data_IF_210313733213
#
_entry.id   IF_210313733213
#
_cell.length_a   1.000
_cell.length_b   1.000
_cell.length_c   1.000
_cell.angle_alpha   90.00
_cell.angle_beta   90.00
_cell.angle_gamma   90.00
#
_symmetry.space_group_name_H-M   'P 1'
#
loop_
_entity.id
_entity.type
_entity.pdbx_description
1 polymer ?
#
# COMPACT_ATOMS: atom_id res chain seq x y z
N UNK A 1 -56.76 -15.15 -26.49
CA UNK A 1 -58.30 -14.88 -26.02
C UNK A 1 -58.03 -16.39 -25.34
N UNK A 2 -57.76 -16.47 -24.17
CA UNK A 2 -58.89 -17.76 -23.33
C UNK A 2 -58.22 -17.53 -21.93
N UNK A 3 -59.42 -16.53 -21.22
CA UNK A 3 -59.01 -16.12 -19.58
C UNK A 3 -59.45 -17.76 -19.12
N UNK A 4 -58.57 -17.74 -18.20
CA UNK A 4 -58.99 -19.01 -16.70
C UNK A 4 -58.31 -17.91 -15.50
N UNK A 5 -59.35 -18.40 -14.77
CA UNK A 5 -59.73 -17.50 -13.14
C UNK A 5 -59.07 -17.93 -12.42
N UNK A 6 -58.75 -17.56 -11.09
CA UNK A 6 -58.43 -18.08 -9.75
C UNK A 6 -58.51 -19.15 -8.86
N UNK A 7 -57.56 -19.08 -8.09
CA UNK A 7 -57.77 -19.45 -6.65
C UNK A 7 -56.61 -19.58 -5.88
N UNK A 8 -56.85 -17.98 -4.59
CA UNK A 8 -56.52 -17.63 -4.30
C UNK A 8 -56.71 -18.74 -2.75
N UNK A 9 -55.47 -19.09 -1.71
CA UNK A 9 -55.45 -20.09 -0.98
C UNK A 9 -54.51 -19.80 0.45
N UNK A 10 -55.52 -18.60 1.57
CA UNK A 10 -54.42 -18.24 2.41
C UNK A 10 -54.61 -19.35 3.48
N UNK A 11 -53.42 -19.45 3.54
CA UNK A 11 -53.67 -20.44 5.24
C UNK A 11 -52.77 -20.06 6.39
N UNK A 12 -53.45 -19.69 7.59
CA UNK A 12 -53.27 -19.26 8.47
C UNK A 12 -52.35 -19.26 9.99
N UNK A 13 -52.01 -18.02 10.07
CA UNK A 13 -50.94 -17.86 11.30
C UNK A 13 -51.51 -19.21 12.49
N UNK A 14 -50.59 -20.12 12.74
CA UNK A 14 -50.77 -20.78 14.46
C UNK A 14 -48.96 -19.95 15.23
N UNK A 15 -49.29 -19.28 16.11
CA UNK A 15 -48.47 -18.67 16.98
C UNK A 15 -49.00 -19.85 18.47
N UNK A 16 -47.87 -20.13 18.72
CA UNK A 16 -47.71 -21.01 19.86
C UNK A 16 -46.66 -20.46 21.01
N UNK A 17 -47.21 -19.59 21.75
CA UNK A 17 -46.49 -18.75 23.01
C UNK A 17 -46.22 -20.37 23.96
N UNK A 18 -45.14 -20.06 24.31
CA UNK A 18 -44.78 -20.96 25.59
C UNK A 18 -44.25 -20.03 26.54
N UNK A 19 -45.13 -19.82 27.37
CA UNK A 19 -44.81 -19.07 29.02
C UNK A 19 -43.97 -19.96 30.08
N UNK A 20 -43.07 -19.33 30.53
CA UNK A 20 -41.72 -20.06 31.68
C UNK A 20 -42.10 -18.80 32.37
N UNK A 21 -42.39 -19.26 33.55
CA UNK A 21 -42.55 -17.68 34.97
C UNK A 21 -41.85 -18.50 35.63
N UNK A 22 -41.42 -17.65 36.82
CA UNK A 22 -41.04 -18.35 38.34
C UNK A 22 -39.80 -18.61 38.50
N UNK A 23 -38.85 -18.62 39.45
CA UNK A 23 -37.91 -17.58 40.08
C UNK A 23 -37.39 -18.26 41.09
N UNK A 24 -36.03 -17.67 41.28
CA UNK A 24 -35.59 -17.68 43.26
C UNK A 24 -34.27 -16.77 43.05
N UNK A 25 -33.69 -15.87 44.02
CA UNK A 25 -32.93 -15.35 44.88
C UNK A 25 -31.70 -14.76 44.22
N UNK A 26 -30.98 -14.06 44.46
CA UNK A 26 -31.06 -13.25 45.44
C UNK A 26 -29.72 -11.64 45.57
N UNK A 27 -29.82 -10.81 46.62
CA UNK A 27 -28.93 -10.36 47.37
C UNK A 27 -27.78 -9.43 46.48
N UNK A 28 -28.37 -8.51 46.38
CA UNK A 28 -27.14 -7.24 45.93
C UNK A 28 -25.98 -7.26 47.01
N UNK A 29 -25.19 -6.71 46.57
CA UNK A 29 -23.55 -5.45 47.40
C UNK A 29 -22.62 -5.13 46.58
N UNK A 30 -23.35 -3.98 46.39
CA UNK A 30 -22.21 -2.95 46.13
C UNK A 30 -21.07 -3.08 47.18
N UNK A 31 -19.50 -3.61 46.24
CA UNK A 31 -18.57 -2.99 47.17
C UNK A 31 -17.62 -1.94 46.06
N UNK A 32 -17.77 -0.45 47.75
CA UNK A 32 -17.07 0.16 47.21
C UNK A 32 -15.85 0.06 47.87
N UNK A 33 -14.16 0.35 46.94
CA UNK A 33 -12.88 0.15 47.19
C UNK A 33 -13.29 1.32 48.06
N UNK A 34 -12.36 1.30 49.21
CA UNK A 34 -11.96 2.75 49.79
C UNK A 34 -10.31 2.92 49.65
N UNK A 35 -9.89 3.71 49.08
CA UNK A 35 -8.52 3.74 48.79
C UNK A 35 -8.15 5.30 50.07
N UNK A 36 -7.10 4.57 51.20
CA UNK A 36 -7.15 5.25 52.24
C UNK A 36 -5.40 6.01 51.88
N UNK A 37 -6.10 7.42 52.36
CA UNK A 37 -4.71 7.95 51.76
C UNK A 37 -3.89 8.10 53.35
N UNK A 38 -2.32 7.75 52.79
CA UNK A 38 -1.51 8.18 53.71
C UNK A 38 -0.14 9.03 53.00
N UNK A 39 -0.60 10.11 53.48
CA UNK A 39 0.20 11.40 53.17
C UNK A 39 2.19 11.67 53.28
N UNK A 40 2.58 12.34 52.50
CA UNK A 40 4.04 13.10 52.72
C UNK A 40 5.43 12.10 52.68
N UNK A 41 5.63 12.77 51.41
CA UNK A 41 7.37 12.73 51.34
C UNK A 41 7.63 13.62 50.06
N UNK A 42 8.72 14.71 51.01
CA UNK A 42 8.91 15.76 50.20
C UNK A 42 9.63 15.66 48.48
N UNK A 43 9.56 15.97 48.10
CA UNK A 43 10.89 15.76 46.39
C UNK A 43 10.42 16.10 45.05
N UNK A 44 10.31 17.18 44.57
CA UNK A 44 10.36 18.26 43.40
C UNK A 44 11.54 17.69 42.94
N UNK A 45 11.08 16.96 41.69
CA UNK A 45 11.83 16.46 40.61
C UNK A 45 11.08 16.73 39.04
N UNK A 46 10.80 17.48 38.48
CA UNK A 46 10.31 18.08 37.59
C UNK A 46 10.65 16.75 36.85
N UNK A 47 10.20 15.77 36.53
CA UNK A 47 10.23 14.43 35.50
C UNK A 47 9.46 14.59 34.65
N UNK A 48 9.52 15.17 33.30
CA UNK A 48 8.98 15.21 32.48
C UNK A 48 8.96 13.78 31.77
N UNK A 49 8.20 12.78 33.03
CA UNK A 49 7.21 11.33 32.51
C UNK A 49 6.80 11.25 30.68
N UNK A 50 6.97 11.87 30.13
CA UNK A 50 6.72 11.61 28.75
C UNK A 50 6.62 10.15 28.03
N UNK A 51 5.16 9.87 28.95
CA UNK A 51 4.39 8.29 28.58
C UNK A 51 4.23 8.09 27.22
N UNK A 52 4.76 7.60 26.90
CA UNK A 52 4.98 7.34 24.90
C UNK A 52 3.97 5.83 24.90
N UNK A 53 2.96 6.13 24.42
CA UNK A 53 1.70 5.44 24.11
C UNK A 53 2.85 3.68 23.73
N UNK A 54 1.99 2.99 23.96
CA UNK A 54 2.51 1.36 23.48
C UNK A 54 2.78 1.43 21.84
N UNK A 55 1.33 1.96 21.41
CA UNK A 55 1.77 2.25 19.63
C UNK A 55 2.76 2.99 19.05
N UNK A 56 2.96 3.69 19.72
CA UNK A 56 4.18 5.13 19.47
C UNK A 56 5.94 4.12 19.25
N UNK A 57 5.55 3.34 20.21
CA UNK A 57 6.98 2.19 20.99
C UNK A 57 7.14 1.18 19.74
N UNK A 58 6.28 0.56 19.62
CA UNK A 58 5.56 -0.04 18.52
C UNK A 58 6.42 0.62 16.97
N UNK A 59 5.79 1.40 16.63
CA UNK A 59 5.86 2.13 15.19
C UNK A 59 7.75 2.86 15.21
N UNK A 60 8.13 2.86 16.48
CA UNK A 60 9.60 3.57 16.56
C UNK A 60 10.47 2.39 16.31
N UNK A 61 10.10 1.52 16.89
CA UNK A 61 10.71 -0.29 16.84
C UNK A 61 10.72 -0.75 14.98
N UNK A 62 9.69 -0.47 14.87
CA UNK A 62 9.60 -0.88 13.13
C UNK A 62 9.76 0.04 12.14
N UNK A 63 10.32 1.12 12.39
CA UNK A 63 11.03 1.78 11.58
C UNK A 63 11.98 1.57 11.89
N UNK A 64 13.20 1.54 12.93
CA UNK A 64 14.04 1.22 13.13
C UNK A 64 14.98 -0.21 12.99
N UNK A 65 13.76 -1.03 12.58
CA UNK A 65 13.91 -2.37 12.14
C UNK A 65 14.14 -2.32 10.00
N UNK A 66 13.10 -1.33 9.62
CA UNK A 66 13.10 -1.13 7.95
C UNK A 66 14.58 -0.35 7.91
N UNK A 67 14.67 0.66 9.00
CA UNK A 67 16.32 0.82 8.30
C UNK A 67 17.37 0.42 8.51
N UNK A 68 17.25 -0.77 9.44
CA UNK A 68 18.28 -2.14 9.21
C UNK A 68 18.36 -2.92 8.23
N UNK A 69 16.75 -3.25 7.94
CA UNK A 69 16.80 -3.67 6.42
C UNK A 69 16.90 -3.34 5.25
N UNK A 70 16.87 -1.81 5.07
CA UNK A 70 17.48 -0.88 3.84
C UNK A 70 18.40 -0.84 3.45
N UNK A 71 19.49 -0.97 4.99
CA UNK A 71 20.62 -0.95 4.66
C UNK A 71 21.17 -1.87 4.12
N UNK A 72 20.90 -3.10 4.03
CA UNK A 72 21.13 -4.34 3.37
C UNK A 72 20.88 -4.43 1.95
N UNK A 73 19.46 -3.73 1.71
CA UNK A 73 18.87 -4.13 0.06
C UNK A 73 19.94 -3.66 -0.70
N UNK A 74 20.40 -4.56 -1.99
CA UNK A 74 21.46 -4.01 -2.77
C UNK A 74 20.90 -2.79 -3.42
N UNK A 75 21.86 -1.74 -3.79
CA UNK A 75 21.99 -0.33 -4.61
C UNK A 75 22.14 -0.45 -5.65
N UNK A 76 21.10 -0.67 -6.80
CA UNK A 76 21.45 -0.57 -8.29
C UNK A 76 20.38 0.33 -9.07
N UNK A 77 21.08 0.56 -10.24
CA UNK A 77 19.86 1.17 -11.55
C UNK A 77 19.13 0.67 -11.91
N UNK A 78 18.12 1.18 -12.39
CA UNK A 78 16.67 0.08 -12.92
C UNK A 78 16.89 -0.46 -14.10
N UNK A 79 16.40 -1.77 -13.96
CA UNK A 79 16.85 -2.68 -14.97
C UNK A 79 15.62 -2.11 -16.48
N UNK A 80 16.10 -2.47 -18.15
CA UNK A 80 15.48 -1.97 -18.71
C UNK A 80 14.04 -3.01 -18.28
N UNK A 81 12.62 -1.83 -18.96
CA UNK A 81 11.01 -2.49 -18.82
C UNK A 81 10.76 -3.61 -19.76
N UNK A 82 11.76 -3.96 -20.92
CA UNK A 82 12.12 -4.71 -21.80
C UNK A 82 11.55 -6.29 -20.90
N UNK A 83 10.43 -6.75 -22.63
CA UNK A 83 9.85 -8.36 -21.44
C UNK A 83 9.00 -8.40 -20.60
N UNK A 84 8.77 -7.18 -20.01
CA UNK A 84 7.78 -6.57 -18.81
C UNK A 84 6.57 -7.30 -19.33
N UNK A 85 5.75 -8.28 -19.01
CA UNK A 85 4.33 -8.10 -19.43
C UNK A 85 3.55 -8.63 -17.65
N UNK A 86 2.50 -8.52 -17.58
CA UNK A 86 2.08 -8.50 -16.32
C UNK A 86 1.80 -10.30 -15.75
N UNK A 87 1.32 -10.92 -16.92
CA UNK A 87 0.74 -12.02 -17.16
C UNK A 87 2.03 -13.15 -16.30
N UNK A 88 3.16 -12.45 -16.24
CA UNK A 88 4.38 -12.95 -15.87
C UNK A 88 4.53 -13.27 -14.44
N UNK A 89 3.36 -12.52 -13.66
CA UNK A 89 3.46 -12.50 -12.23
C UNK A 89 2.33 -13.63 -11.81
N UNK A 90 1.50 -14.62 -12.83
CA UNK A 90 1.04 -15.52 -12.89
C UNK A 90 -0.79 -14.86 -12.49
N UNK A 91 -1.59 -15.71 -12.52
CA UNK A 91 -2.94 -15.76 -12.80
C UNK A 91 -3.59 -14.36 -11.78
N UNK A 92 -4.19 -12.69 -12.02
CA UNK A 92 -4.35 -12.11 -11.17
C UNK A 92 -5.38 -12.45 -10.24
N UNK A 93 -5.07 -12.32 -8.73
CA UNK A 93 -6.08 -12.89 -7.35
C UNK A 93 -6.32 -13.85 -7.52
N UNK A 94 -4.94 -14.61 -7.62
CA UNK A 94 -5.09 -16.35 -7.69
C UNK A 94 -5.13 -16.81 -6.33
N UNK A 95 -5.63 -17.74 -5.89
CA UNK A 95 -5.65 -18.39 -4.18
C UNK A 95 -4.55 -19.40 -4.33
N UNK A 96 -3.90 -19.69 -5.84
CA UNK A 96 -2.75 -20.85 -5.66
C UNK A 96 -1.52 -20.23 -4.99
N UNK A 97 -1.10 -19.78 -4.37
CA UNK A 97 0.35 -18.91 -3.36
C UNK A 97 0.43 -19.68 -2.53
N UNK A 98 1.70 -19.74 -1.64
CA UNK A 98 2.65 -19.94 -0.83
C UNK A 98 2.73 -19.02 0.52
N UNK A 99 2.12 -18.20 0.30
CA UNK A 99 2.06 -16.68 1.14
C UNK A 99 0.75 -16.52 2.23
N UNK A 100 0.92 -15.68 3.28
CA UNK A 100 -0.20 -15.37 3.89
C UNK A 100 -2.09 -15.52 2.78
N UNK A 101 -2.85 -16.09 3.46
CA UNK A 101 -4.23 -16.29 2.82
C UNK A 101 -4.01 -16.92 1.36
N UNK A 102 -3.11 -17.72 1.14
CA UNK A 102 -2.92 -18.69 -0.42
C UNK A 102 -3.79 -20.14 0.02
N UNK A 103 -4.48 -20.17 -0.99
CA UNK A 103 -4.88 -21.70 -0.57
C UNK A 103 -6.48 -21.91 0.15
N UNK A 104 -6.63 -20.93 0.04
CA UNK A 104 -7.89 -20.89 1.63
C UNK A 104 -9.44 -20.93 0.78
N UNK A 105 -9.43 -21.27 -0.27
CA UNK A 105 -10.51 -21.35 -1.38
C UNK A 105 -11.35 -19.76 -1.46
N UNK A 106 -10.79 -18.77 -1.42
CA UNK A 106 -10.70 -17.00 -1.40
C UNK A 106 -9.75 -16.89 -2.28
N UNK A 107 -10.30 -16.10 -3.60
CA UNK A 107 -9.25 -15.26 -4.46
C UNK A 107 -8.80 -13.95 -3.49
N UNK A 108 -7.23 -13.96 -3.60
CA UNK A 108 -6.47 -12.70 -2.79
C UNK A 108 -7.37 -11.32 -2.98
N UNK A 109 -7.93 -10.83 -3.85
CA UNK A 109 -8.61 -9.50 -3.58
C UNK A 109 -9.87 -9.51 -2.65
N UNK A 110 -10.71 -10.37 -2.54
CA UNK A 110 -11.39 -11.11 -1.75
C UNK A 110 -11.00 -11.15 0.09
N UNK A 111 -9.61 -11.64 0.18
CA UNK A 111 -8.87 -11.85 1.02
C UNK A 111 -8.49 -10.12 1.61
N UNK A 112 -7.65 -9.58 0.45
CA UNK A 112 -7.12 -7.86 1.18
C UNK A 112 -8.49 -6.81 1.13
N UNK A 113 -9.84 -7.21 0.44
CA UNK A 113 -10.95 -6.68 0.78
C UNK A 113 -11.49 -6.62 2.44
N UNK A 114 -11.28 -8.13 2.53
CA UNK A 114 -11.99 -8.57 3.71
C UNK A 114 -10.75 -7.98 5.36
N UNK A 115 -9.21 -8.06 4.66
CA UNK A 115 -8.14 -7.35 5.76
C UNK A 115 -8.85 -6.07 5.95
N UNK A 116 -8.54 -5.18 5.01
CA UNK A 116 -8.54 -3.62 5.10
C UNK A 116 -9.89 -2.95 5.08
N UNK A 117 -11.25 -3.98 5.11
CA UNK A 117 -12.36 -3.20 4.84
C UNK A 117 -12.80 -3.15 6.43
N UNK A 118 -13.93 -2.72 7.18
CA UNK A 118 -14.91 -2.75 7.82
C UNK A 118 -16.31 -2.92 7.59
N UNK A 119 -17.34 -2.97 8.13
CA UNK A 119 -18.68 -3.54 8.23
C UNK A 119 -18.45 -3.95 7.30
N UNK A 120 -18.45 -5.26 6.69
CA UNK A 120 -18.83 -6.03 5.55
C UNK A 120 -19.97 -6.83 5.73
N UNK A 121 -20.20 -7.26 4.64
CA UNK A 121 -21.49 -7.82 3.96
C UNK A 121 -20.87 -8.69 2.69
N UNK A 122 -21.70 -10.16 2.83
CA UNK A 122 -20.76 -10.98 2.38
C UNK A 122 -21.69 -11.57 1.37
N UNK A 123 -21.57 -11.52 -0.03
CA UNK A 123 -22.49 -12.10 -1.26
C UNK A 123 -23.28 -14.13 -0.20
N UNK A 124 -24.59 -13.57 -0.45
CA UNK A 124 -25.02 -14.63 0.27
C UNK A 124 -24.83 -15.96 -0.29
N UNK A 125 -24.89 -16.75 0.34
CA UNK A 125 -23.96 -18.55 0.11
C UNK A 125 -22.73 -18.48 -0.15
N UNK A 126 -21.70 -17.53 0.30
CA UNK A 126 -20.71 -17.45 -0.21
C UNK A 126 -19.85 -16.73 0.65
N UNK A 127 -18.93 -17.61 1.44
CA UNK A 127 -17.99 -16.99 2.51
C UNK A 127 -17.07 -16.40 2.21
N UNK A 128 -16.26 -15.82 0.76
CA UNK A 128 -15.08 -15.21 0.01
C UNK A 128 -15.93 -13.64 -0.65
N UNK A 129 -16.74 -13.42 -1.10
CA UNK A 129 -17.05 -12.67 -1.77
C UNK A 129 -17.55 -11.75 -1.43
N UNK A 130 -16.91 -10.34 -0.55
CA UNK A 130 -17.37 -9.29 -0.06
C UNK A 130 -18.10 -8.61 -1.17
N UNK A 131 -19.32 -8.23 -0.22
CA UNK A 131 -20.40 -7.12 -1.10
C UNK A 131 -20.47 -5.81 -1.11
N UNK A 132 -20.41 -5.47 0.39
CA UNK A 132 -19.59 -4.20 0.86
C UNK A 132 -19.14 -3.98 1.93
N UNK A 133 -18.58 -2.58 2.38
CA UNK A 133 -17.83 -2.46 3.52
C UNK A 133 -17.14 -1.35 3.30
N UNK A 134 -16.67 -0.94 4.18
CA UNK A 134 -15.92 0.58 4.80
C UNK A 134 -14.77 0.47 4.53
N UNK A 135 -13.59 1.29 3.67
CA UNK A 135 -12.51 1.69 3.64
C UNK A 135 -12.26 2.72 4.46
N UNK A 136 -11.34 2.53 4.98
CA UNK A 136 -10.55 3.90 6.11
C UNK A 136 -9.60 4.38 4.71
N UNK A 137 -8.95 4.85 3.98
CA UNK A 137 -8.38 4.96 2.81
C UNK A 137 -6.82 5.63 3.38
N UNK A 138 -5.77 4.78 3.52
CA UNK A 138 -4.23 4.95 4.46
C UNK A 138 -3.86 5.99 3.17
N UNK A 139 -3.93 6.26 1.98
CA UNK A 139 -3.28 6.57 1.29
C UNK A 139 -3.85 8.46 1.84
N UNK A 140 -5.10 8.62 1.04
CA UNK A 140 -6.00 9.97 1.12
C UNK A 140 -6.13 10.46 2.36
N UNK A 141 -6.50 9.07 3.56
CA UNK A 141 -6.90 9.67 4.93
C UNK A 141 -9.09 10.11 5.09
N UNK A 142 -8.95 9.34 3.82
CA UNK A 142 -10.60 9.44 3.20
C UNK A 142 -11.40 8.53 3.56
N UNK A 143 -12.70 8.48 4.18
CA UNK A 143 -13.30 7.29 4.17
C UNK A 143 -14.32 6.82 2.68
N UNK A 144 -14.32 5.49 2.36
CA UNK A 144 -15.11 5.11 0.79
C UNK A 144 -15.74 3.91 1.37
N UNK A 145 -17.13 4.65 1.04
CA UNK A 145 -17.96 3.14 1.14
C UNK A 145 -17.85 2.27 -0.26
N UNK A 146 -17.74 1.20 0.17
CA UNK A 146 -17.43 -0.08 -0.69
C UNK A 146 -18.85 -0.86 -1.32
N UNK A 147 -19.21 -0.99 -2.53
CA UNK A 147 -20.32 -1.77 -2.83
C UNK A 147 -19.81 -2.63 -4.01
N UNK A 148 -19.90 -3.40 -4.14
CA UNK A 148 -19.28 -4.04 -5.39
C UNK A 148 -20.01 -4.01 -6.14
N UNK A 149 -20.04 -3.46 -7.79
CA UNK A 149 -20.64 -2.69 -8.68
C UNK A 149 -19.54 -1.66 -9.36
N UNK A 150 -20.08 -1.59 -10.53
CA UNK A 150 -19.32 -0.38 -11.45
C UNK A 150 -19.14 0.69 -10.75
N UNK A 151 -20.06 1.17 -10.35
CA UNK A 151 -19.91 2.47 -9.56
C UNK A 151 -18.87 2.63 -8.61
N UNK A 152 -18.63 1.79 -7.25
CA UNK A 152 -17.75 1.85 -6.62
C UNK A 152 -16.71 0.94 -6.46
N UNK A 153 -16.59 0.14 -7.48
CA UNK A 153 -15.72 -0.91 -7.38
C UNK A 153 -14.11 -0.67 -7.79
N UNK A 154 -14.37 0.60 -8.56
CA UNK A 154 -12.86 1.40 -9.30
C UNK A 154 -12.51 2.51 -8.03
N UNK A 155 -13.40 2.84 -7.50
CA UNK A 155 -13.49 3.63 -6.59
C UNK A 155 -12.32 2.95 -5.19
N UNK A 156 -12.41 1.85 -4.66
CA UNK A 156 -11.60 0.92 -4.15
C UNK A 156 -10.68 -0.30 -4.73
N UNK A 157 -9.19 0.29 -4.85
CA UNK A 157 -8.66 -0.81 -5.95
C UNK A 157 -7.61 -1.49 -4.81
N UNK A 158 -7.00 -2.73 -5.13
CA UNK A 158 -6.10 -3.78 -4.41
C UNK A 158 -4.81 -2.72 -5.23
N UNK A 159 -3.89 -1.77 -4.66
CA UNK A 159 -3.05 -1.85 -4.60
C UNK A 159 -1.61 -2.64 -4.44
N UNK A 160 -0.46 -2.66 -5.29
CA UNK A 160 1.03 -3.31 -4.90
C UNK A 160 1.20 -2.50 -4.74
N UNK A 161 1.65 -2.13 -2.96
CA UNK A 161 2.99 -1.45 -2.79
C UNK A 161 4.14 -0.85 -2.93
N UNK A 162 4.79 -1.87 -3.83
CA UNK A 162 5.78 -2.21 -4.59
C UNK A 162 5.39 -2.75 -6.01
N UNK A 163 4.92 -1.46 -6.72
CA UNK A 163 4.01 -2.21 -8.14
C UNK A 163 4.97 -3.09 -9.40
N UNK A 164 4.44 -3.94 -9.63
CA UNK A 164 4.70 -5.24 -10.36
C UNK A 164 5.79 -4.52 -11.41
N UNK A 165 5.37 -3.53 -12.38
CA UNK A 165 6.39 -3.01 -13.30
C UNK A 165 7.92 -2.51 -12.56
N UNK A 166 7.46 -1.44 -11.88
CA UNK A 166 8.47 -1.31 -10.79
C UNK A 166 9.73 -2.56 -10.22
N UNK A 167 8.74 -3.64 -9.76
CA UNK A 167 9.46 -5.00 -9.61
C UNK A 167 10.21 -5.39 -10.25
N UNK A 168 9.63 -5.54 -11.36
CA UNK A 168 10.11 -6.29 -13.05
C UNK A 168 11.75 -5.74 -12.85
N UNK A 169 11.67 -4.57 -13.03
CA UNK A 169 12.97 -3.34 -13.37
C UNK A 169 14.18 -3.72 -12.10
N UNK A 170 13.46 -4.00 -11.16
CA UNK A 170 14.49 -4.07 -9.88
C UNK A 170 14.43 -5.20 -9.05
N UNK A 171 14.29 -6.42 -10.06
CA UNK A 171 14.60 -7.59 -9.74
C UNK A 171 13.57 -8.72 -10.04
N UNK A 172 12.28 -8.65 -9.93
CA UNK A 172 11.77 -9.57 -10.36
C UNK A 172 11.38 -10.27 -11.64
N UNK A 173 12.63 -9.86 -12.75
CA UNK A 173 12.25 -10.45 -13.56
C UNK A 173 13.19 -11.79 -13.49
N UNK A 174 14.24 -11.85 -12.67
CA UNK A 174 15.69 -13.02 -12.08
C UNK A 174 14.65 -14.11 -10.98
N UNK A 175 13.42 -13.85 -10.69
CA UNK A 175 12.43 -14.66 -10.21
C UNK A 175 12.18 -15.74 -10.65
N UNK A 176 11.97 -16.95 -10.12
CA UNK A 176 10.98 -18.16 -10.49
C UNK A 176 9.73 -17.51 -11.12
N UNK A 177 8.73 -18.10 -11.83
CA UNK A 177 7.49 -17.71 -11.86
C UNK A 177 6.25 -17.99 -10.63
N UNK A 178 6.73 -18.59 -9.71
CA UNK A 178 5.78 -19.16 -8.31
C UNK A 178 6.61 -18.04 -7.74
N UNK A 179 7.70 -17.87 -7.17
CA UNK A 179 7.80 -16.84 -6.65
C UNK A 179 7.38 -15.07 -7.01
N UNK A 180 7.09 -15.00 -8.25
CA UNK A 180 6.59 -13.47 -9.22
C UNK A 180 5.18 -13.49 -8.64
N UNK A 181 4.11 -15.31 -8.41
CA UNK A 181 2.79 -15.09 -8.65
C UNK A 181 2.82 -15.20 -6.97
N UNK A 182 3.92 -15.68 -5.98
CA UNK A 182 3.95 -15.17 -4.64
C UNK A 182 3.99 -13.72 -4.58
N UNK A 183 4.80 -13.03 -5.29
CA UNK A 183 4.60 -11.20 -5.09
C UNK A 183 3.54 -10.57 -5.17
N UNK A 184 3.04 -10.99 -6.33
CA UNK A 184 1.76 -10.13 -6.57
C UNK A 184 0.27 -10.78 -5.93
N UNK A 185 0.42 -11.35 -4.99
CA UNK A 185 -0.93 -12.09 -4.63
C UNK A 185 -0.62 -12.11 -2.55
N UNK A 186 0.77 -11.26 -2.43
CA UNK A 186 1.34 -11.61 -1.30
C UNK A 186 0.70 -10.31 -0.12
N UNK A 187 -0.51 -10.60 1.21
CA UNK A 187 -0.67 -9.62 1.73
C UNK A 187 0.21 -8.51 1.70
N UNK A 188 1.89 -8.79 2.13
CA UNK A 188 2.39 -7.84 2.57
C UNK A 188 2.82 -6.96 1.37
N UNK A 189 2.38 -6.95 0.25
CA UNK A 189 2.35 -6.37 -1.01
C UNK A 189 1.44 -5.46 -1.31
N UNK A 190 0.09 -5.99 -0.71
CA UNK A 190 -1.04 -6.00 -1.24
C UNK A 190 -1.78 -4.90 -0.21
N UNK A 191 -2.88 -3.94 -0.62
CA UNK A 191 -3.76 -2.76 0.10
C UNK A 191 -4.31 -2.63 -0.58
N UNK A 192 -5.74 -2.58 -0.12
CA UNK A 192 -6.67 -1.50 -0.41
C UNK A 192 -6.91 -0.33 -0.26
N UNK A 193 -7.27 0.55 -1.84
CA UNK A 193 -7.14 1.85 -1.21
C UNK A 193 -7.81 2.79 -2.13
N UNK A 194 -7.84 3.73 -2.40
CA UNK A 194 -8.53 5.01 -3.45
C UNK A 194 -8.30 4.69 -4.54
N UNK A 195 -9.00 4.82 -5.20
CA UNK A 195 -8.74 4.13 -6.89
C UNK A 195 -8.12 5.46 -7.93
N UNK A 196 -8.49 6.45 -7.64
CA UNK A 196 -7.37 7.92 -7.92
C UNK A 196 -6.23 7.85 -7.29
N UNK A 197 -5.84 7.64 -6.44
CA UNK A 197 -4.86 7.93 -5.58
C UNK A 197 -4.00 6.30 -6.24
N UNK A 198 -4.25 5.33 -5.99
CA UNK A 198 -3.46 4.47 -7.10
C UNK A 198 -3.19 4.65 -8.33
N UNK A 199 -3.84 5.11 -9.50
CA UNK A 199 -4.00 5.48 -10.46
C UNK A 199 -2.94 6.80 -10.50
N UNK A 200 -2.72 7.54 -9.71
CA UNK A 200 -1.59 8.67 -9.80
C UNK A 200 -0.32 8.13 -9.40
N UNK A 201 -0.33 7.27 -8.40
CA UNK A 201 1.14 6.85 -8.23
C UNK A 201 1.57 5.64 -9.22
N UNK A 202 0.48 4.76 -10.02
CA UNK A 202 1.14 3.85 -11.32
C UNK A 202 1.98 3.17 -10.78
N UNK A 203 3.00 3.21 -11.54
CA UNK A 203 4.40 2.37 -11.68
C UNK A 203 5.31 2.89 -10.90
N UNK A 204 5.28 4.05 -10.07
CA UNK A 204 6.01 4.62 -9.41
C UNK A 204 6.67 4.38 -8.13
N UNK A 205 8.14 4.48 -7.77
CA UNK A 205 8.38 3.99 -6.42
C UNK A 205 8.53 4.67 -5.23
N UNK A 206 8.95 4.70 -3.99
CA UNK A 206 9.04 5.63 -3.18
C UNK A 206 9.28 7.52 -3.31
N UNK A 207 10.73 6.93 -4.47
CA UNK A 207 11.47 8.71 -4.92
C UNK A 207 10.50 9.53 -5.74
N UNK A 208 9.92 8.67 -6.37
CA UNK A 208 8.59 9.48 -7.28
C UNK A 208 7.37 9.92 -6.73
N UNK A 209 6.90 9.12 -6.02
CA UNK A 209 6.02 9.35 -5.40
C UNK A 209 5.25 8.64 -4.16
N UNK A 210 5.03 9.50 -2.92
CA UNK A 210 4.35 8.98 -2.03
C UNK A 210 3.15 9.25 -1.53
N UNK A 211 2.43 8.42 -0.58
CA UNK A 211 0.69 9.08 -0.20
C UNK A 211 0.39 10.70 -0.06
N UNK A 212 -0.50 11.32 -0.28
CA UNK A 212 -0.65 12.46 0.27
C UNK A 212 -1.27 12.72 1.40
N UNK A 213 -1.44 11.17 2.32
CA UNK A 213 -1.90 11.08 3.71
C UNK A 213 -0.20 11.07 4.21
N UNK A 214 0.39 12.31 4.99
CA UNK A 214 1.59 12.18 5.63
C UNK A 214 1.36 11.42 6.63
N UNK A 215 0.79 11.25 7.37
CA UNK A 215 0.83 10.16 8.32
C UNK A 215 0.68 8.85 8.54
N UNK A 216 0.82 7.96 7.07
CA UNK A 216 0.61 6.89 6.48
C UNK A 216 1.95 6.90 6.03
N UNK A 217 3.28 7.58 5.57
CA UNK A 217 4.25 7.53 4.94
C UNK A 217 4.90 6.69 5.84
N UNK A 218 5.48 6.53 7.19
CA UNK A 218 5.98 5.49 7.71
C UNK A 218 6.18 4.10 7.12
N UNK A 219 4.42 4.01 7.34
CA UNK A 219 4.12 2.45 7.30
C UNK A 219 3.96 1.93 6.20
N UNK A 220 4.05 3.00 5.05
CA UNK A 220 4.38 2.82 3.13
C UNK A 220 5.86 2.44 2.86
N UNK A 221 6.24 3.14 3.53
CA UNK A 221 7.96 3.13 3.02
C UNK A 221 8.35 1.63 3.65
N UNK A 222 7.95 1.72 5.39
CA UNK A 222 8.14 -0.09 5.91
C UNK A 222 7.94 -1.41 4.96
N UNK A 223 6.71 -1.13 4.71
CA UNK A 223 6.18 -2.54 4.01
C UNK A 223 7.00 -2.30 2.22
N UNK A 224 7.31 -1.08 1.69
CA UNK A 224 7.86 -1.45 0.73
C UNK A 224 9.46 -1.68 0.56
N UNK A 225 10.73 -1.58 2.76
CA UNK A 225 11.39 -1.79 2.13
C UNK A 225 10.86 -3.69 2.96
N UNK A 226 10.13 -4.34 3.56
CA UNK A 226 9.72 -5.53 3.87
C UNK A 226 9.34 -6.15 3.03
N UNK A 227 8.86 -5.74 1.79
CA UNK A 227 8.57 -6.51 0.71
C UNK A 227 9.95 -6.34 -0.29
N UNK A 228 10.44 -5.86 -0.35
CA UNK A 228 11.88 -5.65 -1.20
C UNK A 228 13.32 -6.28 -0.71
N UNK A 229 13.01 -6.69 0.36
CA UNK A 229 14.11 -7.58 1.30
C UNK A 229 13.32 -9.40 1.57
N UNK A 230 12.17 -9.31 1.35
CA UNK A 230 11.23 -10.30 1.30
C UNK A 230 11.68 -11.26 0.44
N UNK A 231 11.80 -10.66 -1.02
CA UNK A 231 11.67 -10.61 -2.21
C UNK A 231 12.87 -10.16 -3.17
N UNK A 232 14.20 -10.46 -2.45
CA UNK A 232 15.16 -10.04 -2.81
C UNK A 232 15.19 -8.97 -4.13
N UNK A 233 14.90 -7.83 -3.75
CA UNK A 233 14.69 -6.39 -5.21
C UNK A 233 15.43 -5.61 -4.24
N UNK A 234 16.43 -5.00 -4.83
CA UNK A 234 16.85 -4.06 -5.50
C UNK A 234 16.74 -2.50 -5.11
N UNK A 235 16.70 -1.37 -4.79
CA UNK A 235 16.79 -0.10 -4.64
C UNK A 235 17.76 0.67 -5.79
N UNK A 236 16.96 1.54 -6.22
CA UNK A 236 18.04 3.11 -6.80
C UNK A 236 18.37 3.64 -5.44
N UNK A 237 19.27 4.36 -6.06
CA UNK A 237 20.02 5.32 -5.05
C UNK A 237 18.80 6.12 -4.23
N UNK A 238 18.24 7.26 -5.31
CA UNK A 238 17.28 7.83 -5.12
C UNK A 238 15.98 7.61 -4.33
N UNK A 239 15.48 6.23 -4.39
CA UNK A 239 14.77 5.60 -3.96
C UNK A 239 15.62 5.20 -2.53
N UNK A 240 16.44 4.48 -2.16
CA UNK A 240 16.73 4.21 -0.79
C UNK A 240 17.02 5.42 0.35
N UNK A 241 17.12 6.65 -0.70
CA UNK A 241 17.09 7.80 0.00
C UNK A 241 16.26 8.71 0.28
N UNK A 242 15.16 8.36 -0.46
CA UNK A 242 13.82 8.77 -0.27
C UNK A 242 13.17 7.91 1.04
N UNK A 243 13.13 6.34 1.32
CA UNK A 243 13.14 5.54 1.84
C UNK A 243 13.56 6.15 3.47
N UNK A 244 14.49 6.23 3.36
CA UNK A 244 15.70 6.87 4.57
C UNK A 244 15.16 8.18 4.96
N UNK A 245 15.17 8.87 4.24
CA UNK A 245 14.54 10.21 4.75
C UNK A 245 13.70 9.85 5.40
N UNK A 246 12.11 9.69 4.85
CA UNK A 246 11.00 8.96 5.82
C UNK A 246 11.22 8.48 7.09
N UNK A 247 11.93 7.28 6.94
CA UNK A 247 12.12 6.62 8.05
C UNK A 247 12.53 7.54 9.33
N UNK A 248 13.68 8.41 8.79
CA UNK A 248 14.47 9.02 9.65
C UNK A 248 13.22 9.95 10.64
N UNK A 249 12.59 10.99 9.62
CA UNK A 249 11.16 11.73 9.98
C UNK A 249 10.48 11.34 10.94
N UNK A 250 10.10 9.83 11.01
CA UNK A 250 9.22 8.94 11.80
C UNK A 250 9.80 8.29 13.41
N UNK A 251 11.33 9.05 13.25
CA UNK A 251 11.73 8.99 14.63
C UNK A 251 12.76 7.79 14.55
N UNK A 252 12.82 7.11 13.73
CA UNK A 252 13.45 5.81 13.56
C UNK A 252 15.05 6.05 13.18
N UNK A 253 15.87 5.73 14.42
CA UNK A 253 17.37 5.68 14.62
C UNK A 253 18.21 4.61 13.33
N UNK A 254 18.84 5.04 12.62
CA UNK A 254 19.83 4.20 11.73
C UNK A 254 20.92 3.12 13.09
N UNK A 255 21.17 1.69 12.75
CA UNK A 255 22.02 1.58 13.50
C UNK A 255 23.35 1.97 13.26
N UNK A 256 23.66 1.99 14.41
CA UNK A 256 25.74 2.56 14.28
C UNK A 256 26.19 1.75 13.22
N UNK A 257 26.73 2.24 12.14
CA UNK A 257 27.47 1.69 11.65
C UNK A 257 28.25 0.76 12.12
N UNK A 258 28.39 -0.83 12.15
CA UNK A 258 29.54 -1.14 12.42
C UNK A 258 30.67 -1.36 10.69
N UNK A 259 31.91 -0.87 11.39
CA UNK A 259 32.51 -0.27 9.93
C UNK A 259 32.64 -1.67 9.07
N UNK A 260 32.19 -1.50 7.99
CA UNK A 260 32.19 -2.59 6.99
C UNK A 260 33.48 -2.13 6.26
N UNK A 261 34.39 -2.73 6.28
CA UNK A 261 35.91 -2.36 5.31
C UNK A 261 35.48 -1.86 4.38
N UNK A 262 36.56 -0.63 3.93
CA UNK A 262 36.92 -0.42 2.73
C UNK A 262 37.56 -0.80 2.26
N UNK A 263 37.55 -1.82 1.32
CA UNK A 263 38.49 -1.47 -0.34
C UNK A 263 38.24 -2.57 -1.19
N UNK A 264 37.58 -1.48 -2.16
CA UNK A 264 37.88 -1.99 -3.84
C UNK A 264 38.58 -0.60 -4.74
N UNK A 265 39.47 -0.85 -5.24
CA UNK A 265 40.02 0.50 -5.49
C UNK A 265 39.15 1.27 -6.72
N UNK A 266 39.76 2.57 -6.46
CA UNK A 266 39.25 3.53 -7.21
C UNK A 266 39.95 3.45 -8.65
N UNK A 267 39.65 3.04 -8.96
CA UNK A 267 40.07 3.23 -10.54
C UNK A 267 39.86 4.96 -11.02
N UNK A 268 40.42 5.40 -11.45
CA UNK A 268 40.89 6.81 -12.04
C UNK A 268 40.28 6.92 -13.46
N UNK A 269 38.94 7.15 -14.39
CA UNK A 269 38.70 7.47 -15.25
C UNK A 269 37.64 8.50 -15.33
N UNK A 270 38.64 10.32 -15.33
CA UNK A 270 37.39 11.36 -15.72
C UNK A 270 37.09 11.02 -16.99
N UNK A 271 35.88 11.37 -17.54
CA UNK A 271 35.29 12.03 -18.90
C UNK A 271 35.23 13.96 -18.20
N UNK A 272 35.74 14.50 -18.73
CA UNK A 272 35.16 16.52 -18.10
C UNK A 272 34.08 16.04 -19.12
N UNK A 273 32.66 16.02 -18.91
CA UNK A 273 31.23 16.52 -19.61
C UNK A 273 31.06 17.64 -18.60
N UNK A 274 30.56 18.69 -19.63
CA UNK A 274 29.76 20.45 -19.29
C UNK A 274 28.96 20.06 -18.66
N UNK A 275 28.45 21.04 -18.12
CA UNK A 275 27.47 21.56 -17.54
C UNK A 275 25.90 21.52 -17.99
N UNK A 276 25.05 20.52 -17.66
CA UNK A 276 23.83 20.64 -18.29
C UNK A 276 23.03 22.23 -17.96
N UNK A 277 21.96 22.38 -18.81
CA UNK A 277 21.25 23.91 -18.67
C UNK A 277 20.11 23.40 -17.49
N UNK A 278 19.77 24.40 -17.29
CA UNK A 278 18.25 24.49 -16.36
C UNK A 278 17.17 24.28 -16.67
N UNK A 279 16.65 23.64 -16.25
CA UNK A 279 14.53 22.88 -16.85
C UNK A 279 14.14 24.20 -17.36
N UNK A 280 14.11 24.41 -18.37
CA UNK A 280 13.15 25.15 -19.38
C UNK A 280 11.47 24.68 -18.71
N UNK A 281 10.50 25.46 -18.06
CA UNK A 281 9.52 25.77 -17.93
C UNK A 281 8.55 25.52 -19.36
N UNK A 282 8.81 26.09 -19.97
CA UNK A 282 8.19 25.80 -21.58
C UNK A 282 7.76 25.34 -22.66
N UNK A 283 6.40 24.97 -23.11
CA UNK A 283 6.29 23.48 -24.28
C UNK A 283 7.66 23.83 -25.05
N UNK A 284 7.99 22.50 -25.57
CA UNK A 284 8.84 21.97 -26.53
C UNK A 284 7.85 22.52 -28.02
N UNK A 285 9.01 23.76 -29.09
CA UNK A 285 8.42 24.23 -30.38
C UNK A 285 7.78 23.00 -30.93
N UNK A 286 8.19 21.89 -31.26
CA UNK A 286 7.95 20.38 -31.97
C UNK A 286 8.68 19.31 -31.24
N UNK A 287 8.44 18.13 -31.82
CA UNK A 287 8.93 16.72 -31.45
C UNK A 287 10.56 16.78 -31.71
N UNK A 288 10.96 16.82 -32.49
CA UNK A 288 12.41 17.08 -33.05
C UNK A 288 13.12 18.16 -31.86
N UNK A 289 12.70 19.16 -31.23
CA UNK A 289 13.70 19.85 -30.06
C UNK A 289 13.35 19.29 -28.76
N UNK A 290 12.32 18.43 -28.32
CA UNK A 290 11.90 17.41 -27.44
C UNK A 290 13.26 16.43 -27.53
N UNK A 291 13.49 15.56 -28.20
CA UNK A 291 14.42 14.65 -28.75
C UNK A 291 15.49 14.72 -28.61
N UNK A 292 15.68 16.00 -29.44
CA UNK A 292 17.37 17.11 -29.26
C UNK A 292 17.70 17.34 -27.85
N UNK A 293 16.76 17.47 -26.95
CA UNK A 293 16.97 18.14 -25.65
C UNK A 293 16.95 16.34 -24.59
N UNK A 294 16.44 15.12 -25.16
CA UNK A 294 16.78 14.12 -24.30
C UNK A 294 15.17 13.85 -23.85
N UNK A 295 14.45 15.01 -24.32
CA UNK A 295 13.01 14.78 -23.23
C UNK A 295 11.93 14.17 -23.98
N UNK A 296 12.00 13.15 -25.23
CA UNK A 296 10.61 12.37 -25.51
C UNK A 296 10.85 10.85 -25.51
N UNK A 297 10.05 10.74 -24.77
CA UNK A 297 8.78 10.55 -24.88
C UNK A 297 8.21 12.09 -24.00
N UNK A 298 7.27 12.99 -23.75
CA UNK A 298 7.09 14.03 -23.07
C UNK A 298 5.70 13.95 -22.30
N UNK A 299 5.18 13.99 -20.84
CA UNK A 299 4.05 13.18 -20.85
C UNK A 299 3.44 14.54 -20.17
N UNK A 300 2.35 14.43 -20.44
CA UNK A 300 1.39 15.46 -19.68
C UNK A 300 2.07 15.41 -18.32
N UNK A 301 2.39 16.89 -17.82
CA UNK A 301 2.75 17.36 -16.68
C UNK A 301 4.39 17.23 -16.56
N UNK A 302 4.82 16.88 -17.72
CA UNK A 302 6.48 16.93 -17.96
C UNK A 302 6.28 18.19 -18.38
N UNK A 303 7.86 19.20 -17.54
CA UNK A 303 8.49 20.14 -17.99
C UNK A 303 9.21 20.24 -19.81
N UNK A 304 8.06 21.18 -20.38
CA UNK A 304 8.42 20.71 -21.81
C UNK A 304 6.93 20.25 -22.56
N UNK A 305 6.47 19.97 -22.24
CA UNK A 305 4.89 19.25 -22.57
C UNK A 305 4.08 20.81 -23.04
N UNK A 306 3.83 20.16 -23.98
CA UNK A 306 2.21 21.12 -24.80
C UNK A 306 1.40 20.20 -25.54
N UNK A 307 -0.08 20.49 -25.47
CA UNK A 307 -1.29 19.71 -26.38
C UNK A 307 -1.05 20.05 -27.97
N UNK A 308 -0.35 20.30 -28.38
CA UNK A 308 0.37 20.63 -29.58
C UNK A 308 1.38 19.50 -30.12
N UNK A 309 2.10 18.73 -29.41
CA UNK A 309 2.83 18.07 -29.25
C UNK A 309 2.01 16.24 -29.39
N UNK A 310 1.57 16.30 -28.65
CA UNK A 310 0.45 15.19 -28.30
C UNK A 310 -0.91 14.80 -29.38
N UNK A 311 -0.76 14.69 -30.88
CA UNK A 311 -1.26 14.20 -31.88
C UNK A 311 -2.64 13.63 -31.56
N UNK A 312 -2.63 12.56 -30.66
CA UNK A 312 -3.63 11.58 -30.87
C UNK A 312 -4.40 12.07 -29.20
N UNK A 313 -3.72 12.28 -28.32
CA UNK A 313 -4.23 13.60 -27.04
C UNK A 313 -4.57 12.39 -26.29
N UNK A 314 -3.34 11.68 -26.18
CA UNK A 314 -3.15 10.02 -24.92
C UNK A 314 -2.36 10.50 -23.52
N UNK A 315 -1.96 12.24 -24.15
CA UNK A 315 -0.90 12.32 -23.04
C UNK A 315 0.14 12.01 -22.55
N UNK A 316 0.82 11.42 -23.91
CA UNK A 316 1.91 10.97 -24.26
C UNK A 316 2.59 12.12 -25.66
N UNK A 317 3.06 12.75 -25.84
CA UNK A 317 3.73 13.54 -27.06
C UNK A 317 4.53 12.98 -27.05
N UNK A 318 5.06 13.10 -28.37
CA UNK A 318 6.38 12.32 -29.04
C UNK A 318 6.94 11.27 -28.95
N UNK A 319 6.10 10.13 -29.07
CA UNK A 319 6.36 8.91 -29.16
C UNK A 319 7.07 7.94 -29.96
N UNK A 320 6.66 8.64 -31.49
CA UNK A 320 7.31 8.28 -32.24
C UNK A 320 8.13 9.58 -32.98
#
# INVERSE_FOLDING_TARGET
>A
MASTTISRRSVAAVSIGFAAALVLGGCSSSVAAEIETNSAGSGIGSGITTTSSPQANIDLAATSSALTQLAQIPIKGRAPKTGYDRALFGVAWTDDVDVEFGRNGCDTRNDILRRDLTDLTFKDGNRCTIQTGTLNDPYTSKTIAFTRGQDTSSAVQIDHVVALSDAWQKGAQQLDTQTRTNFANDPRNLLASDGPANQQKSDSDAASWLPPNKGYRCQYVTAQVDVKATYGLWVTQAEHDAIAGVLQDCGGTAPTQQPVATSAPIVTSKPVVTSAPAPVSAPFKNCAAAKAAGAAPVRIGDPGYGPHLDGDGDGVACEK
#
